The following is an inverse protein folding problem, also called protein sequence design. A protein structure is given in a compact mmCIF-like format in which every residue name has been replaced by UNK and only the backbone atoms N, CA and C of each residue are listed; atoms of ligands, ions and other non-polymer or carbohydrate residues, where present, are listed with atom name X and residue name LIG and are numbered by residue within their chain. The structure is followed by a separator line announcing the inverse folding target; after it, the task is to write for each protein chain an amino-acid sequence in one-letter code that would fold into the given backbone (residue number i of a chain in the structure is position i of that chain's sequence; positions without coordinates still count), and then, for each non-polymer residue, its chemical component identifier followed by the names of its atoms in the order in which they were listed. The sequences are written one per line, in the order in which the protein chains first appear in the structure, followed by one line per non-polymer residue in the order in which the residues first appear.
data_IF_096634329420
#
_entry.id   IF_096634329420
#
_cell.length_a   1.000
_cell.length_b   1.000
_cell.length_c   1.000
_cell.angle_alpha   90.00
_cell.angle_beta   90.00
_cell.angle_gamma   90.00
#
_symmetry.space_group_name_H-M   'P 1'
#
loop_
_entity.id
_entity.type
_entity.pdbx_description
1 polymer ?
#
# COMPACT_ATOMS: atom_id res chain seq x y z
N UNK A 1 13.58 51.77 -24.90
CA UNK A 1 13.45 50.31 -25.89
C UNK A 1 11.82 50.81 -26.11
N UNK A 2 11.52 51.80 -27.16
CA UNK A 2 10.64 51.88 -27.76
C UNK A 2 9.62 50.82 -28.33
N UNK A 3 8.31 50.49 -27.72
CA UNK A 3 7.67 49.50 -28.35
C UNK A 3 7.07 50.00 -29.52
N UNK A 4 6.77 49.52 -30.43
CA UNK A 4 6.29 49.51 -32.02
C UNK A 4 4.66 49.19 -31.82
N UNK A 5 4.08 50.15 -32.42
CA UNK A 5 2.83 50.82 -32.38
C UNK A 5 1.58 49.51 -32.72
N UNK A 6 2.15 48.34 -32.99
CA UNK A 6 1.40 47.29 -33.27
C UNK A 6 1.72 46.45 -31.99
N UNK A 7 2.49 46.63 -31.50
CA UNK A 7 3.10 46.06 -30.14
C UNK A 7 1.85 46.33 -29.29
N UNK A 8 1.51 47.72 -29.26
CA UNK A 8 1.15 48.64 -28.15
C UNK A 8 -0.53 48.16 -27.88
N UNK A 9 -0.71 47.57 -29.74
CA UNK A 9 -2.05 46.99 -30.09
C UNK A 9 -2.43 46.46 -29.65
N UNK A 10 -1.82 45.02 -30.00
CA UNK A 10 -1.81 43.59 -29.36
C UNK A 10 -2.16 43.74 -27.85
N UNK A 11 -1.55 44.03 -27.38
CA UNK A 11 -1.80 44.58 -25.73
C UNK A 11 -2.66 44.50 -25.45
N UNK A 12 -3.38 46.01 -26.07
CA UNK A 12 -4.36 46.55 -25.34
C UNK A 12 -6.08 45.34 -26.01
N UNK A 13 -5.65 44.83 -27.25
CA UNK A 13 -6.56 43.76 -27.75
C UNK A 13 -6.78 42.84 -26.77
N UNK A 14 -5.56 41.99 -26.13
CA UNK A 14 -5.11 41.21 -25.27
C UNK A 14 -5.93 41.26 -23.77
N UNK A 15 -5.43 42.50 -23.61
CA UNK A 15 -6.24 42.74 -22.07
C UNK A 15 -7.76 42.93 -22.24
N UNK A 16 -8.48 43.36 -23.59
CA UNK A 16 -9.94 43.43 -23.60
C UNK A 16 -10.29 42.38 -23.28
N UNK A 17 -10.12 41.24 -24.07
CA UNK A 17 -10.19 39.60 -24.50
C UNK A 17 -10.61 38.98 -23.24
N UNK A 18 -9.43 39.71 -22.19
CA UNK A 18 -9.43 38.65 -21.17
C UNK A 18 -10.50 39.05 -20.21
N UNK A 19 -10.95 40.53 -20.24
CA UNK A 19 -12.34 41.15 -19.14
C UNK A 19 -13.48 40.94 -20.11
N UNK A 20 -13.74 40.25 -20.55
CA UNK A 20 -14.91 39.74 -21.48
C UNK A 20 -15.56 38.43 -21.19
N UNK A 21 -14.24 37.60 -20.80
CA UNK A 21 -14.72 35.81 -20.06
C UNK A 21 -15.72 36.29 -18.94
N UNK A 22 -17.51 35.85 -19.37
CA UNK A 22 -18.19 36.46 -18.43
C UNK A 22 -18.36 35.44 -17.08
N UNK A 23 -17.84 35.86 -15.92
CA UNK A 23 -17.97 35.35 -14.73
C UNK A 23 -19.10 34.89 -14.27
N UNK A 24 -20.23 33.73 -15.16
CA UNK A 24 -21.50 33.49 -14.70
C UNK A 24 -21.54 31.56 -15.15
N UNK A 25 -20.83 30.77 -14.11
CA UNK A 25 -21.28 29.47 -13.66
C UNK A 25 -20.51 29.21 -12.24
N UNK A 26 -20.65 30.06 -11.28
CA UNK A 26 -20.73 29.80 -9.79
C UNK A 26 -21.97 29.64 -9.34
N UNK A 27 -22.57 28.16 -9.69
CA UNK A 27 -23.81 27.91 -9.41
C UNK A 27 -23.87 27.55 -7.68
N UNK A 28 -24.27 28.35 -6.41
CA UNK A 28 -24.65 27.41 -5.30
C UNK A 28 -25.29 26.55 -4.92
N UNK A 29 -24.59 25.24 -4.75
CA UNK A 29 -25.42 24.05 -4.22
C UNK A 29 -25.59 24.67 -2.93
N UNK A 30 -26.35 25.19 -2.48
CA UNK A 30 -27.69 25.21 -1.36
C UNK A 30 -27.51 23.99 -0.35
N UNK A 31 -27.12 24.02 0.66
CA UNK A 31 -27.21 22.82 1.53
C UNK A 31 -28.63 22.26 1.91
N UNK A 32 -29.30 21.87 1.29
CA UNK A 32 -30.43 21.11 1.96
C UNK A 32 -30.08 19.87 3.06
N UNK A 33 -29.54 20.36 4.53
CA UNK A 33 -30.02 19.85 5.54
C UNK A 33 -31.01 18.76 5.35
N UNK A 34 -31.04 17.78 5.17
CA UNK A 34 -32.56 16.62 5.32
C UNK A 34 -32.27 16.22 7.49
N UNK A 35 -33.16 17.38 8.00
CA UNK A 35 -32.88 16.36 9.59
C UNK A 35 -33.99 15.42 9.18
N UNK A 36 -33.16 14.30 9.78
CA UNK A 36 -33.64 12.79 10.05
C UNK A 36 -34.56 13.22 10.97
N UNK A 37 -36.37 13.15 10.67
CA UNK A 37 -37.01 13.29 11.81
C UNK A 37 -36.86 12.07 12.20
N UNK A 38 -36.84 11.87 14.04
CA UNK A 38 -37.43 11.23 14.97
C UNK A 38 -38.65 10.60 15.11
N UNK A 39 -38.68 9.41 14.68
CA UNK A 39 -40.47 8.63 14.86
C UNK A 39 -40.08 8.27 16.43
N UNK A 40 -39.84 8.68 17.24
CA UNK A 40 -40.70 8.06 18.35
C UNK A 40 -41.82 7.74 18.91
N UNK A 41 -42.86 6.74 18.53
CA UNK A 41 -44.13 5.95 19.22
C UNK A 41 -43.58 4.99 19.25
N UNK A 42 -43.65 3.85 20.36
CA UNK A 42 -44.58 3.38 21.16
C UNK A 42 -45.60 2.05 20.18
N UNK A 43 -44.90 0.87 20.60
CA UNK A 43 -45.96 -0.38 20.64
C UNK A 43 -45.98 -1.65 20.54
N UNK A 44 -45.59 -2.45 21.14
CA UNK A 44 -45.53 -3.81 21.08
C UNK A 44 -44.62 -4.68 20.68
N UNK A 45 -43.86 -5.00 21.53
CA UNK A 45 -42.75 -6.46 21.61
C UNK A 45 -43.39 -7.36 21.04
N UNK A 46 -43.27 -7.40 19.61
CA UNK A 46 -43.87 -9.30 19.16
C UNK A 46 -42.55 -10.06 19.21
N UNK A 47 -41.88 -10.74 20.05
CA UNK A 47 -41.08 -11.72 20.36
C UNK A 47 -42.01 -12.62 19.32
N UNK A 48 -40.76 -12.88 18.08
CA UNK A 48 -40.81 -13.85 17.19
C UNK A 48 -40.56 -15.02 17.86
N UNK A 49 -40.59 -16.18 18.42
CA UNK A 49 -40.01 -17.41 18.85
C UNK A 49 -39.33 -18.41 17.58
N UNK A 50 -38.83 -18.38 17.13
CA UNK A 50 -38.23 -19.36 16.05
C UNK A 50 -38.12 -20.86 16.57
N UNK A 51 -38.77 -21.53 17.23
CA UNK A 51 -38.06 -22.50 17.73
C UNK A 51 -37.64 -23.75 16.64
N UNK A 52 -36.41 -23.91 16.22
CA UNK A 52 -35.69 -24.89 15.31
C UNK A 52 -35.48 -26.17 16.31
N UNK A 53 -36.26 -27.05 16.20
CA UNK A 53 -36.13 -27.98 16.66
C UNK A 53 -35.58 -29.21 15.70
N UNK A 54 -34.27 -30.01 15.58
CA UNK A 54 -33.64 -30.30 14.92
C UNK A 54 -32.12 -30.96 15.49
N UNK A 55 -32.03 -31.91 16.20
CA UNK A 55 -31.16 -32.25 16.38
C UNK A 55 -30.24 -33.19 15.91
N UNK A 56 -30.03 -33.28 14.63
CA UNK A 56 -28.94 -33.73 13.87
C UNK A 56 -27.57 -34.04 13.80
N UNK A 57 -26.70 -34.47 15.29
CA UNK A 57 -25.45 -34.79 14.95
C UNK A 57 -24.91 -35.39 13.56
N UNK A 58 -24.42 -34.06 12.59
CA UNK A 58 -23.80 -34.44 11.42
C UNK A 58 -21.87 -34.78 11.68
N UNK A 59 -21.71 -35.90 11.76
CA UNK A 59 -20.06 -36.42 11.96
C UNK A 59 -19.44 -36.15 10.63
N UNK A 60 -18.79 -34.97 10.52
CA UNK A 60 -17.57 -34.75 9.54
C UNK A 60 -16.47 -35.77 9.79
N UNK A 61 -15.98 -36.73 8.07
CA UNK A 61 -14.99 -37.27 8.28
C UNK A 61 -13.86 -36.63 8.22
N UNK A 62 -13.17 -37.02 9.37
CA UNK A 62 -11.78 -36.17 9.49
C UNK A 62 -11.05 -35.74 8.13
N UNK A 63 -10.55 -34.58 7.76
CA UNK A 63 -9.71 -34.70 6.51
C UNK A 63 -8.65 -35.10 6.75
N UNK A 64 -7.84 -36.28 6.11
CA UNK A 64 -6.73 -36.48 6.10
C UNK A 64 -6.08 -35.67 5.57
N UNK A 65 -5.03 -35.16 5.91
CA UNK A 65 -3.90 -34.36 5.16
C UNK A 65 -3.11 -34.97 3.66
N UNK A 66 -3.46 -34.25 2.43
CA UNK A 66 -2.35 -35.34 1.81
C UNK A 66 -0.84 -34.25 1.33
N UNK A 67 -0.35 -34.61 3.01
CA UNK A 67 1.04 -34.22 2.80
C UNK A 67 1.87 -35.25 3.18
N UNK A 68 1.68 -36.65 1.93
CA UNK A 68 2.78 -37.70 1.47
C UNK A 68 3.84 -37.26 0.72
N UNK A 69 4.75 -35.90 0.52
CA UNK A 69 6.05 -36.15 0.13
C UNK A 69 6.58 -34.88 0.07
N UNK A 70 7.35 -34.30 1.47
CA UNK A 70 8.20 -33.63 1.77
C UNK A 70 9.64 -34.09 1.09
N UNK A 71 9.98 -33.44 -0.03
CA UNK A 71 11.22 -33.98 -0.61
C UNK A 71 12.39 -34.01 0.35
N UNK A 72 13.01 -34.94 0.24
CA UNK A 72 14.10 -35.10 1.28
C UNK A 72 14.91 -34.83 1.19
N UNK A 73 15.29 -33.71 0.53
CA UNK A 73 16.66 -32.71 0.41
C UNK A 73 16.04 -31.19 0.82
N UNK A 74 16.55 -30.96 1.90
CA UNK A 74 16.56 -29.66 2.92
C UNK A 74 17.66 -28.61 1.45
N UNK A 75 16.86 -27.40 1.38
CA UNK A 75 18.08 -26.82 0.46
C UNK A 75 18.83 -26.47 1.47
N UNK A 76 18.67 -26.66 3.06
CA UNK A 76 19.93 -26.42 3.90
C UNK A 76 20.86 -27.57 2.94
N UNK A 77 20.87 -29.06 2.63
CA UNK A 77 21.64 -30.09 2.52
C UNK A 77 22.66 -29.35 1.05
N UNK A 78 21.96 -28.87 0.21
CA UNK A 78 23.05 -28.15 -0.96
C UNK A 78 23.97 -26.99 -0.08
N UNK A 79 23.64 -26.40 0.54
CA UNK A 79 24.82 -25.52 1.22
C UNK A 79 25.70 -26.37 2.13
N UNK A 80 25.62 -27.37 2.80
CA UNK A 80 26.90 -27.84 2.92
C UNK A 80 27.44 -29.17 2.23
N UNK A 81 27.05 -29.52 0.96
CA UNK A 81 27.70 -30.29 -0.24
C UNK A 81 28.49 -28.84 -0.99
N UNK A 82 28.33 -28.06 -0.92
CA UNK A 82 29.03 -26.49 -1.38
C UNK A 82 30.58 -26.51 -0.31
N UNK A 83 30.04 -26.75 1.24
CA UNK A 83 31.55 -26.21 2.03
C UNK A 83 32.60 -27.43 1.97
N UNK A 84 31.80 -28.28 1.25
CA UNK A 84 32.59 -29.83 1.97
C UNK A 84 34.14 -30.32 0.95
N UNK A 85 33.63 -29.07 -0.43
CA UNK A 85 34.66 -29.15 -1.64
C UNK A 85 35.89 -28.77 -1.09
N UNK A 86 36.67 -29.27 0.20
CA UNK A 86 38.14 -29.27 0.57
C UNK A 86 39.45 -29.45 -0.66
N UNK A 87 40.14 -28.26 -1.52
CA UNK A 87 40.98 -28.53 -2.04
C UNK A 87 41.92 -29.17 -1.71
N UNK A 88 41.96 -30.36 -2.99
CA UNK A 88 43.47 -30.72 -2.22
C UNK A 88 44.29 -30.21 -2.68
N UNK A 89 45.28 -29.62 -1.66
CA UNK A 89 46.54 -29.45 -1.59
C UNK A 89 47.54 -29.48 -2.79
N UNK A 90 48.19 -28.82 -3.71
CA UNK A 90 49.42 -28.79 -4.26
C UNK A 90 50.26 -29.42 -4.02
N UNK A 91 51.35 -30.17 -4.87
CA UNK A 91 52.54 -30.38 -4.12
C UNK A 91 53.24 -29.52 -3.75
N UNK A 92 53.96 -29.71 -2.52
CA UNK A 92 55.15 -28.94 -1.64
C UNK A 92 56.31 -27.94 -2.56
N UNK A 93 55.88 -26.56 -3.16
CA UNK A 93 57.12 -25.90 -3.86
C UNK A 93 58.01 -26.17 -3.39
N UNK A 94 59.72 -26.02 -3.98
CA UNK A 94 60.92 -25.65 -3.63
C UNK A 94 61.37 -24.54 -2.72
N UNK A 95 61.63 -24.49 -1.56
CA UNK A 95 62.16 -23.69 -1.15
C UNK A 95 62.46 -22.27 -1.30
N UNK A 96 62.05 -21.33 -1.47
CA UNK A 96 62.24 -19.52 -1.43
C UNK A 96 61.48 -18.97 -1.85
N UNK A 97 59.42 -19.25 -2.38
CA UNK A 97 59.22 -18.35 -2.45
C UNK A 97 58.01 -18.17 -1.62
N UNK A 98 57.45 -17.48 -0.79
CA UNK A 98 56.21 -17.12 -0.10
C UNK A 98 55.31 -17.02 -0.66
N UNK A 99 54.22 -18.19 -1.09
CA UNK A 99 53.29 -17.67 -1.85
C UNK A 99 52.17 -16.78 -0.74
N UNK A 100 51.67 -15.73 -1.56
CA UNK A 100 50.67 -15.01 -1.24
C UNK A 100 49.14 -15.23 -1.17
N UNK A 101 48.70 -15.70 -0.34
CA UNK A 101 47.71 -16.22 -0.60
C UNK A 101 46.16 -15.17 -1.00
N UNK A 102 46.07 -15.73 -2.90
CA UNK A 102 45.52 -14.56 -3.20
C UNK A 102 43.67 -15.15 -3.00
N UNK A 103 43.24 -13.84 -1.90
CA UNK A 103 41.48 -14.64 -1.87
C UNK A 103 40.41 -14.96 -2.96
N UNK A 104 40.73 -16.22 -3.07
CA UNK A 104 39.53 -16.63 -4.12
C UNK A 104 37.71 -16.17 -3.72
N UNK A 105 37.78 -14.72 -4.24
CA UNK A 105 36.21 -14.59 -4.18
C UNK A 105 35.20 -15.80 -5.00
N UNK A 106 34.56 -16.85 -4.44
CA UNK A 106 33.42 -17.12 -5.21
C UNK A 106 32.64 -16.72 -4.61
N UNK A 107 31.83 -16.12 -6.08
CA UNK A 107 30.15 -15.22 -5.99
C UNK A 107 29.77 -16.91 -6.38
N UNK A 108 28.95 -16.99 -5.29
CA UNK A 108 27.79 -18.20 -5.32
C UNK A 108 26.87 -17.66 -6.53
N UNK A 109 26.32 -17.57 -7.39
CA UNK A 109 25.21 -16.97 -7.93
C UNK A 109 23.78 -17.31 -7.95
N UNK A 110 23.27 -17.06 -6.46
CA UNK A 110 21.73 -17.71 -6.44
C UNK A 110 21.00 -17.46 -7.29
N UNK A 111 20.50 -18.12 -8.37
CA UNK A 111 19.52 -17.79 -9.05
C UNK A 111 17.85 -17.69 -7.93
N UNK A 112 17.58 -16.68 -7.69
CA UNK A 112 16.15 -16.52 -6.95
C UNK A 112 14.97 -16.74 -7.59
N UNK A 113 14.65 -17.51 -8.69
CA UNK A 113 13.28 -17.32 -9.63
C UNK A 113 13.69 -16.67 -10.52
N UNK A 114 12.42 -16.07 -10.74
CA UNK A 114 11.76 -15.33 -11.66
C UNK A 114 11.55 -13.91 -10.45
N UNK A 115 11.92 -13.14 -11.24
CA UNK A 115 11.37 -11.32 -10.19
C UNK A 115 10.74 -10.60 -10.83
N UNK A 116 10.18 -9.99 -9.80
CA UNK A 116 9.46 -8.43 -9.77
C UNK A 116 10.21 -7.52 -9.76
N UNK A 117 10.51 -6.24 -10.37
CA UNK A 117 10.86 -5.39 -10.74
C UNK A 117 9.76 -4.48 -10.48
N UNK A 118 9.68 -2.82 -9.77
CA UNK A 118 8.05 -1.60 -9.51
C UNK A 118 8.99 -0.34 -9.65
N UNK A 119 8.41 0.78 -10.01
CA UNK A 119 8.27 1.61 -9.51
C UNK A 119 7.29 2.25 -9.06
N UNK A 120 6.82 3.23 -8.05
CA UNK A 120 5.91 4.05 -7.44
C UNK A 120 6.45 5.64 -7.63
N UNK A 121 5.12 6.40 -7.44
CA UNK A 121 4.96 7.41 -7.27
C UNK A 121 3.71 7.89 -6.60
N UNK A 122 4.11 8.45 -5.18
CA UNK A 122 3.28 8.66 -4.13
C UNK A 122 2.87 10.37 -4.42
N UNK A 123 1.13 10.23 -4.42
CA UNK A 123 0.79 11.23 -4.85
C UNK A 123 1.21 12.44 -3.48
N UNK A 124 1.80 13.89 -4.09
CA UNK A 124 1.72 15.19 -3.24
C UNK A 124 3.21 14.95 -3.05
N UNK A 125 3.96 13.46 -2.82
CA UNK A 125 5.47 13.78 -2.60
C UNK A 125 6.49 14.50 -4.06
N UNK A 126 7.13 15.08 -3.80
CA UNK A 126 8.18 15.33 -4.89
C UNK A 126 9.00 14.32 -5.41
N UNK A 127 9.23 14.60 -6.80
CA UNK A 127 10.39 13.25 -7.06
C UNK A 127 11.75 13.06 -6.28
N UNK A 128 12.32 12.42 -5.61
CA UNK A 128 13.06 11.69 -4.96
C UNK A 128 13.10 11.78 -3.17
N UNK A 129 11.69 11.59 -3.34
CA UNK A 129 11.00 11.54 -1.84
C UNK A 129 9.95 10.32 -1.68
N UNK A 130 10.59 9.28 -2.53
CA UNK A 130 9.60 8.44 -2.20
C UNK A 130 9.26 6.98 -1.28
N UNK A 131 9.90 7.29 -0.27
CA UNK A 131 10.39 6.39 1.09
C UNK A 131 9.26 6.09 1.82
N UNK A 132 8.60 4.83 1.37
CA UNK A 132 7.56 4.22 1.81
C UNK A 132 8.03 2.80 2.32
N UNK A 133 7.10 2.36 3.48
CA UNK A 133 6.98 0.78 3.59
C UNK A 133 5.61 0.10 2.75
N UNK A 134 5.64 -0.28 1.55
CA UNK A 134 4.41 -0.57 0.94
C UNK A 134 3.99 -2.24 0.98
N UNK A 135 2.63 -2.74 1.01
CA UNK A 135 1.82 -3.47 1.36
C UNK A 135 1.87 -4.03 -0.11
N UNK A 136 2.26 -5.06 -0.88
CA UNK A 136 2.38 -5.57 -2.13
C UNK A 136 1.45 -6.78 -1.97
N UNK A 137 0.16 -7.06 -2.44
CA UNK A 137 -0.73 -8.67 -2.26
C UNK A 137 -0.90 -8.74 -4.14
N UNK A 138 -0.27 -10.25 -4.55
CA UNK A 138 -0.37 -10.57 -5.80
C UNK A 138 -1.61 -11.73 -5.74
N UNK A 139 -2.70 -11.12 -6.58
CA UNK A 139 -3.54 -12.38 -7.11
C UNK A 139 -3.43 -12.80 -8.52
N UNK A 140 -3.96 -13.85 -8.97
CA UNK A 140 -4.49 -14.50 -10.32
C UNK A 140 -5.52 -13.64 -10.88
N UNK A 141 -4.65 -13.47 -12.52
CA UNK A 141 -5.64 -12.59 -13.12
C UNK A 141 -5.83 -11.41 -13.30
N UNK A 142 -7.30 -10.55 -13.38
CA UNK A 142 -7.71 -9.46 -13.95
C UNK A 142 -7.85 -8.62 -12.16
N UNK A 143 -7.62 -7.46 -12.30
CA UNK A 143 -8.32 -6.73 -10.76
C UNK A 143 -9.59 -7.16 -10.51
N UNK A 144 -10.10 -7.42 -9.78
CA UNK A 144 -11.01 -7.83 -8.48
C UNK A 144 -10.96 -6.85 -7.10
N UNK A 145 -12.26 -6.25 -7.06
CA UNK A 145 -12.61 -6.13 -5.59
C UNK A 145 -12.82 -7.29 -4.60
N UNK A 146 -11.93 -7.18 -3.53
CA UNK A 146 -11.46 -8.46 -2.11
C UNK A 146 -10.63 -9.56 -3.05
N UNK A 147 -9.59 -9.17 -3.68
CA UNK A 147 -8.60 -10.16 -4.50
C UNK A 147 -8.11 -11.05 -3.07
N UNK A 148 -8.46 -12.61 -3.29
CA UNK A 148 -7.76 -13.85 -2.52
C UNK A 148 -6.12 -13.50 -3.29
N UNK A 149 -4.99 -12.98 -2.28
CA UNK A 149 -4.05 -13.39 -2.35
C UNK A 149 -3.23 -14.69 -1.62
N UNK A 150 -2.00 -14.98 -3.86
CA UNK A 150 -1.59 -16.08 -3.24
C UNK A 150 -0.34 -15.24 -2.91
N UNK A 151 0.07 -14.42 -2.72
CA UNK A 151 1.85 -13.82 -2.36
C UNK A 151 1.38 -12.69 -1.37
N UNK A 152 1.78 -12.73 -0.67
CA UNK A 152 1.69 -10.45 0.11
C UNK A 152 3.08 -10.81 0.87
N UNK A 153 4.00 -9.59 0.86
CA UNK A 153 5.00 -8.78 1.32
C UNK A 153 4.90 -7.52 1.63
N UNK A 154 5.68 -7.09 2.63
CA UNK A 154 5.84 -5.93 2.66
C UNK A 154 7.43 -5.44 2.45
N UNK A 155 7.46 -4.20 1.52
CA UNK A 155 8.81 -3.73 0.86
C UNK A 155 9.18 -2.44 1.43
N UNK A 156 10.47 -2.31 1.88
CA UNK A 156 10.92 -0.87 1.90
C UNK A 156 11.08 0.06 0.62
N UNK A 157 10.72 0.67 0.38
CA UNK A 157 11.11 1.76 -1.01
C UNK A 157 11.63 2.77 -0.81
N UNK A 158 12.66 2.96 -1.35
CA UNK A 158 13.78 3.88 -0.92
C UNK A 158 13.32 5.25 -1.58
N UNK A 159 13.85 6.54 -1.41
CA UNK A 159 13.56 8.04 -1.77
C UNK A 159 13.36 7.58 -3.52
N UNK A 160 14.01 7.05 -4.21
CA UNK A 160 13.91 6.83 -5.14
C UNK A 160 12.44 6.30 -6.22
N UNK A 161 11.95 5.55 -4.98
CA UNK A 161 10.57 4.86 -5.68
C UNK A 161 10.79 3.71 -6.40
N UNK A 162 12.10 2.99 -6.50
CA UNK A 162 12.18 2.22 -6.73
C UNK A 162 12.46 0.82 -6.18
N UNK A 163 12.05 -0.44 -6.45
CA UNK A 163 12.00 -1.41 -5.91
C UNK A 163 12.36 -2.59 -6.99
N UNK A 164 13.37 -3.48 -6.49
CA UNK A 164 13.83 -4.24 -8.06
C UNK A 164 13.97 -5.88 -7.25
N UNK A 165 14.14 -6.73 -7.83
CA UNK A 165 14.13 -8.28 -7.21
C UNK A 165 13.40 -9.14 -6.16
N UNK A 166 12.10 -8.31 -6.46
CA UNK A 166 10.88 -8.94 -5.48
C UNK A 166 11.28 -10.21 -6.27
N UNK A 167 11.34 -11.64 -5.17
CA UNK A 167 11.29 -13.19 -5.78
C UNK A 167 9.92 -13.17 -6.02
N UNK A 168 9.46 -13.93 -7.11
CA UNK A 168 8.17 -14.48 -7.69
C UNK A 168 8.17 -15.85 -7.81
N UNK A 169 8.99 -16.17 -6.44
CA UNK A 169 9.44 -17.82 -6.73
C UNK A 169 7.82 -18.68 -6.72
N UNK A 170 7.60 -19.84 -7.12
CA UNK A 170 5.92 -20.33 -6.97
C UNK A 170 5.05 -19.99 -7.99
N UNK A 171 5.01 -18.92 -8.68
CA UNK A 171 4.15 -18.39 -9.88
C UNK A 171 4.70 -19.15 -10.79
N UNK A 172 4.15 -19.31 -11.94
CA UNK A 172 3.85 -19.78 -13.52
C UNK A 172 4.04 -18.63 -14.58
N UNK A 173 5.38 -18.44 -14.63
CA UNK A 173 5.74 -18.05 -16.17
C UNK A 173 4.48 -17.78 -17.50
N UNK A 174 4.21 -17.12 -17.87
CA UNK A 174 3.41 -16.68 -18.65
C UNK A 174 1.46 -17.25 -17.97
N UNK A 175 1.88 -16.71 -16.93
CA UNK A 175 0.60 -16.13 -16.48
C UNK A 175 0.16 -15.18 -16.19
N UNK A 176 -0.85 -14.87 -16.35
CA UNK A 176 -1.66 -13.22 -15.70
C UNK A 176 -1.96 -13.56 -14.18
N UNK A 177 -1.48 -12.52 -13.80
CA UNK A 177 -1.12 -11.85 -12.38
C UNK A 177 -1.71 -10.36 -12.13
N UNK A 178 -2.13 -10.01 -11.32
CA UNK A 178 -2.52 -8.49 -10.40
C UNK A 178 -1.66 -8.71 -9.39
N UNK A 179 -0.63 -6.90 -8.91
CA UNK A 179 -0.06 -6.72 -7.68
C UNK A 179 -1.94 -5.51 -7.30
N UNK A 180 -1.93 -5.58 -6.07
CA UNK A 180 -2.34 -4.49 -5.28
C UNK A 180 -1.08 -4.12 -4.35
N UNK A 181 -1.02 -2.68 -4.77
CA UNK A 181 0.30 -2.25 -3.81
C UNK A 181 -0.91 -1.05 -3.17
N UNK A 182 -0.27 -0.59 -1.70
CA UNK A 182 -0.70 0.21 -0.66
C UNK A 182 0.46 0.46 -0.05
N UNK A 183 0.36 1.48 -0.36
CA UNK A 183 1.51 2.70 0.70
C UNK A 183 0.39 3.37 1.90
N UNK A 184 1.30 3.62 3.35
CA UNK A 184 0.69 4.61 4.55
C UNK A 184 -0.22 5.72 3.82
N UNK A 185 -1.05 5.96 4.52
CA UNK A 185 -2.04 7.13 3.62
C UNK A 185 -2.39 7.15 2.32
N UNK A 186 -2.31 5.78 1.78
CA UNK A 186 -2.94 5.80 0.17
C UNK A 186 -3.70 4.76 0.07
N UNK A 187 -4.55 4.99 -0.59
CA UNK A 187 -5.74 4.43 -1.12
C UNK A 187 -4.63 2.92 -1.98
N UNK A 188 -5.52 1.64 -2.30
CA UNK A 188 -4.44 0.86 -2.81
C UNK A 188 -4.56 0.64 -4.45
N UNK A 189 -3.68 0.48 -5.23
CA UNK A 189 -3.60 0.57 -7.03
C UNK A 189 -3.31 -1.03 -7.43
N UNK A 190 -4.18 -1.07 -8.09
CA UNK A 190 -3.83 -2.40 -8.48
C UNK A 190 -3.04 -2.24 -10.01
N UNK A 191 -2.28 -3.08 -10.47
CA UNK A 191 -1.39 -3.08 -11.48
C UNK A 191 -1.01 -4.64 -12.33
N UNK A 192 -1.81 -4.87 -13.28
CA UNK A 192 -1.52 -6.32 -14.08
C UNK A 192 -0.80 -6.66 -14.64
N UNK A 193 -0.27 -7.83 -14.42
CA UNK A 193 0.82 -8.26 -15.46
C UNK A 193 1.14 -9.38 -16.37
N UNK A 194 1.71 -9.76 -16.96
CA UNK A 194 2.20 -11.08 -17.43
C UNK A 194 3.31 -11.58 -16.80
N UNK A 195 3.31 -12.85 -16.18
CA UNK A 195 4.81 -13.41 -15.32
C UNK A 195 5.68 -13.72 -16.60
N UNK A 196 6.97 -12.83 -16.11
CA UNK A 196 8.53 -13.55 -16.96
C UNK A 196 8.90 -14.45 -16.86
N UNK A 197 9.65 -15.29 -17.20
CA UNK A 197 10.40 -16.65 -16.74
C UNK A 197 11.63 -15.81 -15.90
N UNK A 198 12.08 -15.14 -15.99
CA UNK A 198 13.38 -14.59 -15.06
C UNK A 198 13.34 -12.90 -14.71
N UNK A 199 12.58 -12.15 -15.42
CA UNK A 199 12.17 -10.78 -14.85
C UNK A 199 10.97 -9.74 -15.45
N UNK A 200 10.02 -9.84 -14.11
CA UNK A 200 8.95 -9.16 -15.01
C UNK A 200 9.22 -7.66 -14.45
N UNK A 201 9.08 -6.64 -15.12
CA UNK A 201 8.64 -5.23 -15.27
C UNK A 201 7.38 -5.09 -14.90
N UNK A 202 6.76 -4.49 -13.97
CA UNK A 202 5.40 -4.16 -13.10
C UNK A 202 5.31 -2.73 -14.25
N UNK A 203 3.93 -2.37 -15.11
CA UNK A 203 3.49 -1.51 -15.38
C UNK A 203 4.60 -0.53 -16.86
N UNK A 204 5.45 -1.73 -17.54
CA UNK A 204 6.27 -1.78 -18.17
C UNK A 204 7.47 -0.28 -17.65
N UNK A 205 7.67 -0.03 -16.47
CA UNK A 205 8.90 0.51 -15.63
C UNK A 205 8.24 1.85 -15.52
N UNK A 206 6.84 2.12 -15.79
CA UNK A 206 6.46 2.79 -15.62
C UNK A 206 6.08 3.51 -14.25
N UNK A 207 5.97 4.37 -13.46
CA UNK A 207 5.88 4.44 -12.25
C UNK A 207 4.22 4.05 -11.98
N UNK A 208 3.60 3.30 -10.68
CA UNK A 208 2.66 3.36 -10.37
C UNK A 208 1.67 4.71 -9.29
N UNK A 209 0.96 5.57 -9.64
CA UNK A 209 0.57 6.39 -8.72
C UNK A 209 -0.52 5.57 -7.72
N UNK A 210 0.13 5.95 -6.97
CA UNK A 210 -0.29 5.99 -4.81
C UNK A 210 -1.06 7.06 -4.99
N UNK A 211 -2.74 6.81 -4.51
CA UNK A 211 -3.35 8.25 -4.20
C UNK A 211 -3.36 8.47 -3.26
N UNK A 212 -3.08 9.48 -2.24
CA UNK A 212 -2.91 9.89 -0.77
C UNK A 212 -4.35 9.68 -0.14
N UNK A 213 -4.85 10.00 0.82
CA UNK A 213 -5.72 10.77 1.30
C UNK A 213 -6.70 9.71 2.76
N UNK A 214 -5.79 8.88 2.42
CA UNK A 214 -6.52 6.95 3.32
C UNK A 214 -5.94 7.25 4.60
N UNK A 215 -6.00 7.85 5.42
CA UNK A 215 -5.57 8.56 7.03
C UNK A 215 -5.69 7.50 7.76
N UNK A 216 -7.23 6.95 7.48
CA UNK A 216 -7.64 5.91 8.50
C UNK A 216 -6.92 4.48 8.15
N UNK A 217 -6.12 3.97 7.05
CA UNK A 217 -6.11 2.78 6.20
C UNK A 217 -7.20 1.76 6.16
N UNK A 218 -8.55 2.55 5.51
CA UNK A 218 -10.07 1.31 5.49
C UNK A 218 -9.72 1.50 3.53
N UNK A 219 -8.63 1.91 3.01
CA UNK A 219 -8.64 1.85 1.80
C UNK A 219 -9.87 2.87 0.68
N UNK A 220 -10.62 4.03 1.59
CA UNK A 220 -11.23 5.16 1.17
C UNK A 220 -11.07 6.38 1.42
N UNK A 221 -11.33 7.21 0.60
CA UNK A 221 -10.60 8.84 0.84
C UNK A 221 -12.01 9.38 1.36
N UNK A 222 -12.72 9.46 2.75
CA UNK A 222 -13.73 9.93 3.35
C UNK A 222 -13.31 10.99 4.10
N UNK A 223 -14.49 11.79 4.33
CA UNK A 223 -14.74 12.85 5.69
C UNK A 223 -14.06 12.22 7.11
N UNK A 224 -13.68 11.16 7.52
CA UNK A 224 -13.31 10.74 8.30
C UNK A 224 -11.58 10.72 8.27
N UNK A 225 -11.29 11.04 7.42
CA UNK A 225 -9.85 11.30 7.10
C UNK A 225 -9.48 12.66 7.09
N UNK A 226 -10.23 13.43 6.28
CA UNK A 226 -10.45 14.91 6.68
C UNK A 226 -10.54 15.50 8.10
N UNK A 227 -10.80 14.60 9.16
CA UNK A 227 -11.02 14.50 10.61
C UNK A 227 -10.10 14.35 11.33
N UNK A 228 -9.32 13.37 10.72
CA UNK A 228 -8.20 13.00 10.95
C UNK A 228 -6.73 13.65 10.82
N UNK A 229 -7.01 14.27 9.78
CA UNK A 229 -5.81 15.66 9.42
C UNK A 229 -6.11 16.64 9.91
N UNK A 230 -7.80 17.13 10.22
CA UNK A 230 -7.83 18.57 11.02
C UNK A 230 -7.66 18.57 12.43
N UNK A 231 -7.55 17.22 13.17
CA UNK A 231 -6.95 17.50 14.55
C UNK A 231 -4.74 16.96 14.46
N UNK A 232 -4.52 17.19 13.08
CA UNK A 232 -3.21 17.11 12.76
C UNK A 232 -2.35 18.96 12.56
N UNK A 233 -3.67 19.84 12.25
CA UNK A 233 -3.55 20.31 11.28
C UNK A 233 -2.63 22.08 12.40
N UNK A 234 -1.67 22.56 11.60
CA UNK A 234 -0.26 23.11 12.11
C UNK A 234 0.92 22.12 12.50
N UNK A 235 0.84 20.90 13.02
CA UNK A 235 1.57 20.20 13.63
C UNK A 235 2.77 20.09 12.63
N UNK A 236 4.31 20.09 13.74
CA UNK A 236 5.45 19.60 12.50
C UNK A 236 6.20 18.39 13.02
N UNK A 237 7.44 18.10 12.64
CA UNK A 237 8.10 16.79 13.24
C UNK A 237 8.50 16.93 14.69
N UNK A 238 8.76 18.68 15.25
CA UNK A 238 8.76 18.98 16.45
C UNK A 238 7.83 18.36 17.38
N UNK A 239 6.14 18.01 16.74
CA UNK A 239 5.23 18.22 17.95
C UNK A 239 5.00 16.82 18.48
N UNK A 240 4.37 16.90 19.59
CA UNK A 240 4.38 15.39 20.07
C UNK A 240 3.02 14.68 19.61
N UNK A 241 1.94 15.81 19.09
CA UNK A 241 1.44 14.62 18.28
C UNK A 241 1.52 14.69 16.79
N UNK A 242 2.31 14.46 16.00
CA UNK A 242 3.19 14.58 14.75
C UNK A 242 2.66 12.88 14.05
N UNK A 243 2.26 13.29 12.70
CA UNK A 243 1.81 12.35 12.01
C UNK A 243 2.81 12.37 10.63
N UNK A 244 3.94 11.68 10.26
CA UNK A 244 4.50 11.88 9.69
C UNK A 244 3.62 11.65 7.93
N UNK A 245 2.81 10.57 8.36
CA UNK A 245 1.74 10.36 7.03
C UNK A 245 0.50 11.13 6.71
N UNK A 246 0.37 11.93 7.68
CA UNK A 246 -0.39 13.18 7.62
C UNK A 246 -0.08 14.64 6.80
N UNK A 247 1.42 14.42 6.44
CA UNK A 247 2.08 15.46 5.79
C UNK A 247 2.80 15.02 4.50
N UNK A 248 1.33 15.44 3.40
CA UNK A 248 1.43 14.34 2.25
C UNK A 248 2.70 15.04 1.56
N UNK A 249 3.02 16.23 1.02
CA UNK A 249 4.08 16.71 0.43
C UNK A 249 5.26 16.63 0.80
N UNK A 250 5.36 16.11 2.09
CA UNK A 250 6.42 16.31 3.35
C UNK A 250 7.62 17.67 3.06
N UNK A 251 6.56 18.63 3.40
CA UNK A 251 6.97 20.02 3.29
C UNK A 251 7.28 20.12 5.01
N UNK A 252 7.27 18.94 5.77
CA UNK A 252 7.51 19.12 7.09
C UNK A 252 6.25 19.71 8.34
N UNK A 253 5.04 20.00 7.31
CA UNK A 253 3.82 20.51 8.65
C UNK A 253 2.69 20.24 7.88
N UNK A 254 1.70 20.06 8.56
CA UNK A 254 0.39 19.50 8.27
C UNK A 254 -0.33 20.83 8.30
N UNK A 255 -0.80 20.99 7.10
CA UNK A 255 -1.67 22.23 6.22
C UNK A 255 -2.69 21.68 5.56
N UNK A 256 -3.09 23.21 4.63
CA UNK A 256 -4.15 23.16 4.11
C UNK A 256 -3.77 22.57 2.90
N UNK A 257 -2.68 22.67 1.98
CA UNK A 257 -1.84 21.82 1.30
C UNK A 257 -2.35 20.43 1.33
N UNK A 258 -1.98 19.82 2.82
CA UNK A 258 -1.98 18.28 2.82
C UNK A 258 -3.53 18.06 2.63
N UNK A 259 -4.44 18.91 2.99
CA UNK A 259 -6.07 18.77 3.22
C UNK A 259 -6.59 18.76 1.77
N UNK A 260 -5.92 19.28 0.82
CA UNK A 260 -6.46 19.39 -0.62
C UNK A 260 -5.99 17.99 -1.21
N UNK A 261 -5.20 17.44 -0.79
CA UNK A 261 -5.30 15.93 -1.42
C UNK A 261 -6.03 15.10 -0.70
N UNK A 262 -6.85 15.11 0.43
CA UNK A 262 -7.53 14.41 0.46
C UNK A 262 -9.11 15.10 -0.10
N UNK A 263 -9.46 16.36 -0.06
CA UNK A 263 -10.60 16.73 -0.59
C UNK A 263 -9.94 16.17 -2.53
N UNK A 264 -9.21 16.29 -2.91
CA UNK A 264 -8.64 16.27 -4.64
C UNK A 264 -9.48 14.34 -4.91
N UNK A 265 -9.37 13.69 -3.65
CA UNK A 265 -9.47 12.31 -3.97
C UNK A 265 -10.43 11.74 -2.78
N UNK A 266 -11.53 12.89 -2.81
CA UNK A 266 -12.78 12.35 -1.67
C UNK A 266 -13.95 10.98 -2.34
N UNK A 267 -14.09 10.52 -1.68
CA UNK A 267 -14.89 9.65 -2.17
C UNK A 267 -14.51 8.23 -3.38
N UNK A 268 -12.85 8.49 -3.47
CA UNK A 268 -12.03 7.33 -4.25
C UNK A 268 -11.89 6.23 -3.09
N UNK A 269 -12.08 4.86 -3.81
CA UNK A 269 -12.07 3.67 -3.06
C UNK A 269 -10.54 2.78 -3.74
N UNK A 270 -9.68 2.17 -3.37
CA UNK A 270 -8.54 1.29 -3.92
C UNK A 270 -9.36 0.50 -4.51
N UNK A 271 -8.59 -0.11 -5.55
CA UNK A 271 -8.55 -1.05 -6.32
C UNK A 271 -9.12 -2.68 -5.44
N UNK A 272 -8.97 -2.93 -4.59
CA UNK A 272 -9.07 -4.16 -3.49
C UNK A 272 -10.84 -3.93 -3.12
N UNK A 273 -11.33 -2.80 -3.29
CA UNK A 273 -12.44 -2.54 -2.51
C UNK A 273 -12.10 -1.48 -0.80
N UNK A 274 -13.40 -1.65 -0.42
CA UNK A 274 -12.96 -1.10 0.89
C UNK A 274 -12.67 -2.03 1.91
N UNK A 275 -12.16 -1.50 2.99
CA UNK A 275 -11.13 -3.12 4.08
C UNK A 275 -11.93 -2.17 4.82
N UNK A 276 -13.22 -2.83 5.21
CA UNK A 276 -13.65 -2.72 6.71
C UNK A 276 -13.27 -3.95 7.89
N UNK A 277 -12.46 -2.67 8.74
CA UNK A 277 -12.14 -3.51 9.49
C UNK A 277 -13.40 -3.36 10.72
N UNK A 278 -13.87 -4.95 10.93
CA UNK A 278 -14.88 -4.62 11.46
C UNK A 278 -14.53 -4.11 13.02
N UNK A 279 -15.53 -3.20 13.76
CA UNK A 279 -14.20 -3.25 14.78
C UNK A 279 -15.18 -3.98 15.67
N UNK A 280 -13.99 -4.74 16.20
CA UNK A 280 -13.73 -5.66 16.83
C UNK A 280 -14.38 -5.51 18.39
N UNK A 281 -16.03 -5.43 18.41
CA UNK A 281 -16.88 -4.92 19.27
C UNK A 281 -16.21 -5.76 20.47
N UNK A 282 -15.52 -5.13 21.10
CA UNK A 282 -15.51 -5.21 22.39
C UNK A 282 -16.36 -5.27 23.23
N UNK A 283 -16.87 -6.61 23.61
CA UNK A 283 -18.30 -6.63 24.54
C UNK A 283 -17.71 -5.89 25.70
N UNK A 284 -18.78 -4.68 25.96
CA UNK A 284 -18.59 -3.71 26.89
C UNK A 284 -18.50 -4.48 28.24
N UNK A 285 -17.35 -3.94 28.55
CA UNK A 285 -16.72 -4.10 29.86
C UNK A 285 -17.13 -2.66 30.20
N UNK A 286 -18.54 -3.25 31.87
CA UNK A 286 -18.38 -2.00 32.73
C UNK A 286 -17.02 -1.09 32.84
N UNK A 287 -17.22 0.36 32.82
CA UNK A 287 -15.98 1.18 32.96
C UNK A 287 -16.04 1.15 34.69
N UNK A 288 -14.56 0.49 35.05
CA UNK A 288 -13.66 0.94 35.98
C UNK A 288 -13.60 2.17 35.93
N UNK A 289 -13.24 3.87 36.62
CA UNK A 289 -12.85 4.63 36.44
C UNK A 289 -11.24 4.84 37.01
N UNK A 290 -10.25 4.63 35.62
CA UNK A 290 -8.91 5.04 35.65
C UNK A 290 -8.22 5.49 34.06
N UNK A 291 -8.05 6.95 34.77
CA UNK A 291 -6.86 7.67 33.53
C UNK A 291 -6.63 7.50 32.51
N UNK A 292 -7.18 8.05 31.33
CA UNK A 292 -7.05 7.90 29.98
C UNK A 292 -5.97 8.10 29.32
N UNK A 293 -5.60 7.33 28.67
CA UNK A 293 -4.44 7.43 26.91
C UNK A 293 -5.41 7.20 26.14
N UNK A 294 -4.81 8.11 24.52
CA UNK A 294 -5.57 8.24 23.56
C UNK A 294 -5.23 6.63 23.24
N UNK A 295 -6.45 5.79 22.75
CA UNK A 295 -6.62 4.59 22.54
C UNK A 295 -6.44 4.57 20.80
N UNK A 296 -5.61 4.52 20.29
CA UNK A 296 -5.58 4.47 18.85
C UNK A 296 -5.14 3.23 18.58
N UNK A 297 -6.39 2.49 17.72
CA UNK A 297 -6.50 1.03 17.19
C UNK A 297 -4.93 0.79 16.47
N UNK A 298 -4.03 -0.32 17.14
CA UNK A 298 -3.29 -0.73 16.44
C UNK A 298 -3.38 -1.91 15.71
N UNK A 299 -2.82 -2.15 14.56
CA UNK A 299 -3.23 -3.07 13.70
C UNK A 299 -1.96 -4.49 13.79
N UNK A 300 -2.65 -5.37 14.28
CA UNK A 300 -1.76 -6.40 14.69
C UNK A 300 -1.63 -7.45 13.02
N UNK A 301 -0.48 -7.05 12.80
CA UNK A 301 0.44 -7.74 11.67
C UNK A 301 0.71 -9.03 12.08
N UNK A 302 0.17 -10.30 11.74
CA UNK A 302 0.55 -11.61 12.02
C UNK A 302 2.10 -11.53 11.21
N UNK A 303 3.47 -12.08 11.70
CA UNK A 303 4.19 -12.29 10.75
C UNK A 303 4.31 -13.59 9.82
#
# INVERSE_FOLDING_TARGET
MFWSKGQVFALIIFTIVLAAIPLSAVALKQTQILKSGAFEKNGKVSQVNVSISGNETVSYPTPTPPWNSVPATSPLSELNTILEVSPTLPPPAPAGSTPTPTPISRSVNLAFGPTLNMSISIEGRPEGQQTAKVFIGLASGSPVIHPTYILTLTADFPSSGKFSGISLAGLNPGSTYTAYIKGPAQIDTAAPFVMGPTETILSSGQAIQLLTGDLNEDNTVTQADSTILQGLYGTTSSSKIWNANADFNFDGVVNTFDLLYIIKNMGKVGASGTWLSTPVSTASATPTPGTGGPEGGYWLYIP
#
